data_IF_187300297395
#
_entry.id   IF_187300297395
#
_cell.length_a   1.000
_cell.length_b   1.000
_cell.length_c   1.000
_cell.angle_alpha   90.00
_cell.angle_beta   90.00
_cell.angle_gamma   90.00
#
_symmetry.space_group_name_H-M   'P 1'
#
loop_
_entity.id
_entity.type
_entity.pdbx_description
1 polymer ?
#
# COMPACT_ATOMS: atom_id res chain seq x y z
N UNK A 1 -5.67 39.46 77.05
CA UNK A 1 -5.47 40.35 75.69
C UNK A 1 -4.72 39.11 74.86
N UNK A 2 -6.10 38.82 73.88
CA UNK A 2 -5.46 37.88 73.16
C UNK A 2 -5.20 38.18 71.62
N UNK A 3 -3.93 38.68 71.25
CA UNK A 3 -4.00 39.05 69.41
C UNK A 3 -4.19 37.68 68.24
N UNK A 4 -4.98 37.67 67.70
CA UNK A 4 -5.49 36.62 66.69
C UNK A 4 -4.39 37.11 65.75
N UNK A 5 -3.79 35.25 65.52
CA UNK A 5 -2.99 34.96 64.18
C UNK A 5 -3.82 35.43 62.79
N UNK A 6 -3.47 35.92 62.12
CA UNK A 6 -4.13 36.14 60.53
C UNK A 6 -3.11 34.93 59.97
N UNK A 7 -3.27 33.67 59.30
CA UNK A 7 -2.62 32.97 58.62
C UNK A 7 -3.49 33.03 57.03
N UNK A 8 -1.91 33.97 56.46
CA UNK A 8 -2.44 34.48 54.87
C UNK A 8 -2.42 33.05 54.25
N UNK A 9 -3.26 32.09 53.83
CA UNK A 9 -3.28 31.34 53.06
C UNK A 9 -3.06 31.58 51.41
N UNK A 10 -1.38 31.60 51.04
CA UNK A 10 -1.26 31.78 49.49
C UNK A 10 -1.79 30.37 48.81
N UNK A 11 -3.10 30.03 48.31
CA UNK A 11 -3.45 29.50 47.32
C UNK A 11 -2.31 29.74 45.84
N UNK A 12 -1.27 28.69 45.89
CA UNK A 12 -0.58 28.60 44.84
C UNK A 12 -1.34 27.49 43.75
N UNK A 13 -2.13 28.10 42.64
CA UNK A 13 -1.86 27.68 41.26
C UNK A 13 -1.14 27.10 40.78
N UNK A 14 -0.68 26.30 40.56
CA UNK A 14 -0.03 25.19 39.67
C UNK A 14 -0.56 24.98 38.62
N UNK A 15 -0.61 25.80 37.15
CA UNK A 15 -1.21 25.70 35.78
C UNK A 15 -0.48 24.80 35.55
N UNK A 16 -0.43 23.04 35.71
CA UNK A 16 -0.10 21.98 35.05
C UNK A 16 -0.18 22.14 33.40
N UNK A 17 0.72 22.67 32.35
CA UNK A 17 0.24 22.39 31.26
C UNK A 17 0.39 21.33 30.63
N UNK A 18 -0.36 20.92 30.10
CA UNK A 18 -1.08 19.41 29.63
C UNK A 18 -0.04 19.39 28.25
N UNK A 19 1.05 18.78 28.47
CA UNK A 19 1.74 19.08 26.75
C UNK A 19 1.16 18.16 26.22
N UNK A 20 0.30 18.46 25.26
CA UNK A 20 -0.34 17.56 24.17
C UNK A 20 1.19 17.08 23.22
N UNK A 21 1.26 15.74 23.54
CA UNK A 21 2.05 14.86 23.09
C UNK A 21 0.96 14.05 22.02
N UNK A 22 0.92 15.05 20.72
CA UNK A 22 0.62 14.35 19.61
C UNK A 22 1.59 13.54 19.03
N UNK A 23 1.57 12.21 19.24
CA UNK A 23 2.45 11.06 18.80
C UNK A 23 2.71 11.22 17.31
N UNK A 24 4.01 11.58 16.68
CA UNK A 24 4.36 11.84 15.27
C UNK A 24 3.19 10.66 14.95
N UNK A 25 2.58 10.81 13.90
CA UNK A 25 2.06 9.77 12.74
C UNK A 25 3.16 9.14 12.34
N UNK A 26 3.16 7.62 12.02
CA UNK A 26 4.10 7.14 11.64
C UNK A 26 4.04 7.37 10.17
N UNK A 27 5.18 8.41 10.07
CA UNK A 27 5.50 8.45 8.24
C UNK A 27 6.01 6.97 7.82
N UNK A 28 4.93 6.63 6.72
CA UNK A 28 5.41 5.46 5.84
C UNK A 28 6.82 5.54 5.15
N UNK A 29 7.70 4.89 5.40
CA UNK A 29 9.18 4.81 4.67
C UNK A 29 8.89 4.87 3.74
N UNK A 30 9.70 6.12 3.04
CA UNK A 30 9.41 6.37 1.25
C UNK A 30 10.12 5.08 1.19
N UNK A 31 9.25 4.79 0.28
CA UNK A 31 9.91 2.87 -0.22
C UNK A 31 10.86 2.90 -1.25
N UNK A 32 11.89 3.52 -1.37
CA UNK A 32 12.56 3.63 -2.59
C UNK A 32 12.96 1.99 -2.68
N UNK A 33 13.08 1.14 -1.64
CA UNK A 33 13.32 -0.01 -1.10
C UNK A 33 12.75 -1.13 -0.38
N UNK A 34 11.70 -2.00 -0.86
CA UNK A 34 11.32 -3.24 -0.24
C UNK A 34 12.04 -3.41 0.68
N UNK A 35 11.57 -4.00 2.46
CA UNK A 35 12.14 -4.30 3.19
C UNK A 35 12.65 -5.62 2.90
N UNK A 36 13.31 -6.56 2.91
CA UNK A 36 14.02 -8.43 2.67
C UNK A 36 12.90 -8.73 3.37
N UNK A 37 12.12 -8.76 4.62
CA UNK A 37 11.44 -9.44 5.40
C UNK A 37 10.04 -9.38 4.44
N UNK A 38 9.76 -7.93 3.90
CA UNK A 38 8.76 -7.69 3.21
C UNK A 38 8.47 -8.53 1.93
N UNK A 39 9.59 -9.08 0.76
CA UNK A 39 9.30 -9.48 -0.18
C UNK A 39 9.70 -11.20 -0.02
N UNK A 40 10.04 -11.42 1.10
CA UNK A 40 9.55 -12.57 1.85
C UNK A 40 7.98 -13.21 1.83
N UNK A 41 7.46 -12.05 1.97
CA UNK A 41 5.90 -12.40 2.51
C UNK A 41 4.90 -13.89 1.44
N UNK A 42 4.53 -14.51 1.90
CA UNK A 42 4.32 -15.85 0.78
C UNK A 42 2.75 -15.05 0.80
N UNK A 43 1.84 -14.80 -0.13
CA UNK A 43 0.44 -14.77 -0.54
C UNK A 43 -0.33 -16.01 0.50
N UNK A 44 -1.25 -15.56 1.30
CA UNK A 44 -2.08 -16.37 1.96
C UNK A 44 -3.09 -17.12 1.54
N UNK A 45 -3.64 -16.20 0.42
CA UNK A 45 -4.74 -15.98 -0.15
C UNK A 45 -4.53 -17.31 -1.47
N UNK A 46 -4.94 -17.85 -2.00
CA UNK A 46 -5.16 -18.54 -3.16
C UNK A 46 -5.44 -18.02 -4.46
N UNK A 47 -4.78 -17.76 -5.75
CA UNK A 47 -5.55 -17.03 -6.35
C UNK A 47 -6.19 -17.81 -7.33
N UNK A 48 -7.71 -18.14 -6.86
CA UNK A 48 -8.75 -18.70 -7.05
C UNK A 48 -9.32 -17.77 -7.70
N UNK A 49 -10.69 -17.79 -8.81
CA UNK A 49 -11.51 -17.08 -9.61
C UNK A 49 -12.64 -16.21 -8.54
N UNK A 50 -12.66 -16.73 -7.35
CA UNK A 50 -13.50 -15.01 -6.56
C UNK A 50 -12.16 -14.50 -5.90
N UNK A 51 -10.70 -14.83 -5.45
CA UNK A 51 -10.04 -13.94 -5.16
C UNK A 51 -9.72 -12.71 -6.34
N UNK A 52 -9.10 -13.35 -7.44
CA UNK A 52 -9.27 -13.12 -8.54
C UNK A 52 -10.09 -11.96 -9.00
N UNK A 53 -11.15 -12.11 -8.97
CA UNK A 53 -12.72 -11.24 -8.99
C UNK A 53 -12.52 -10.05 -7.82
N UNK A 54 -12.65 -10.36 -6.81
CA UNK A 54 -12.29 -9.46 -5.63
C UNK A 54 -11.00 -8.22 -5.88
N UNK A 55 -10.28 -9.00 -6.32
CA UNK A 55 -9.06 -7.99 -6.61
C UNK A 55 -9.38 -7.08 -7.72
N UNK A 56 -10.31 -7.40 -8.99
CA UNK A 56 -10.24 -6.92 -10.19
C UNK A 56 -11.32 -5.63 -9.36
N UNK A 57 -12.02 -5.95 -8.49
CA UNK A 57 -12.95 -4.57 -8.11
C UNK A 57 -12.28 -4.09 -7.73
N UNK A 58 -11.35 -4.15 -6.94
CA UNK A 58 -10.32 -2.99 -6.25
C UNK A 58 -9.70 -2.27 -6.83
N UNK A 59 -8.93 -3.07 -7.95
CA UNK A 59 -8.10 -2.19 -8.94
C UNK A 59 -8.86 -2.01 -9.94
N UNK A 60 -10.33 -1.78 -10.13
CA UNK A 60 -11.11 -1.00 -11.15
C UNK A 60 -11.35 0.40 -10.34
N UNK A 61 -11.25 0.40 -8.90
CA UNK A 61 -11.58 1.51 -8.18
C UNK A 61 -10.07 2.26 -7.96
N UNK A 62 -8.82 1.72 -7.78
CA UNK A 62 -7.96 2.71 -7.21
C UNK A 62 -6.85 2.53 -7.81
N UNK A 63 -6.76 1.73 -9.50
CA UNK A 63 -5.00 1.26 -9.58
C UNK A 63 -5.19 2.06 -11.41
N UNK A 64 -6.52 1.35 -11.94
CA UNK A 64 -7.00 1.34 -13.43
C UNK A 64 -6.85 2.95 -14.09
N UNK A 65 -7.00 4.07 -13.03
CA UNK A 65 -6.50 5.07 -13.31
C UNK A 65 -5.19 5.72 -13.83
N UNK A 66 -4.29 4.72 -13.40
CA UNK A 66 -2.95 5.21 -13.90
C UNK A 66 -2.24 3.97 -14.34
N UNK A 67 -2.86 2.23 -13.95
CA UNK A 67 -2.15 1.51 -14.78
C UNK A 67 -2.90 0.79 -15.81
N UNK A 68 -4.13 1.82 -15.88
CA UNK A 68 -4.89 1.20 -17.47
C UNK A 68 -5.88 0.12 -16.57
N UNK A 69 -7.25 0.23 -17.44
CA UNK A 69 -7.70 -0.71 -17.04
C UNK A 69 -7.55 -2.22 -17.45
N UNK A 70 -6.52 -2.75 -18.27
CA UNK A 70 -6.21 -4.08 -18.62
C UNK A 70 -4.64 -3.70 -18.04
N UNK A 71 -4.38 -3.25 -17.06
CA UNK A 71 -2.68 -3.37 -16.45
C UNK A 71 -2.08 -3.12 -17.65
N UNK A 72 -1.67 -2.47 -18.31
CA UNK A 72 -1.31 -2.25 -19.67
C UNK A 72 0.09 -0.69 -19.21
N UNK A 73 -0.24 -0.35 -18.19
CA UNK A 73 0.28 1.26 -17.64
C UNK A 73 0.00 2.56 -18.31
N UNK A 74 -0.96 2.13 -19.31
CA UNK A 74 -1.91 3.32 -20.09
C UNK A 74 -2.98 3.82 -19.98
N UNK A 75 -2.93 3.87 -18.44
CA UNK A 75 -4.42 4.59 -17.58
C UNK A 75 -4.25 6.14 -18.20
N UNK A 76 -5.34 7.04 -17.66
CA UNK A 76 -5.77 8.07 -18.05
C UNK A 76 -4.42 9.01 -17.47
N UNK A 77 -4.13 8.82 -16.38
CA UNK A 77 -3.29 9.51 -15.40
C UNK A 77 -1.82 9.05 -15.66
N UNK A 78 -1.48 8.43 -16.53
CA UNK A 78 -0.32 7.18 -16.67
C UNK A 78 0.94 8.55 -17.54
N UNK A 79 0.22 9.75 -18.47
CA UNK A 79 0.91 10.53 -19.08
C UNK A 79 1.30 12.13 -17.59
N UNK A 80 0.97 11.76 -16.53
CA UNK A 80 1.29 12.72 -15.20
C UNK A 80 2.08 12.53 -14.46
N UNK A 81 2.58 10.86 -14.95
CA UNK A 81 3.51 9.83 -14.01
C UNK A 81 4.57 10.32 -14.46
N UNK A 82 5.69 11.37 -13.62
CA UNK A 82 7.37 11.01 -13.58
C UNK A 82 7.99 9.67 -13.89
N UNK A 83 7.78 8.87 -13.75
CA UNK A 83 8.06 7.09 -14.16
C UNK A 83 6.85 6.45 -15.15
N UNK A 84 7.65 5.79 -15.96
CA UNK A 84 6.99 5.06 -16.95
C UNK A 84 6.46 3.89 -16.12
N UNK A 85 5.01 3.82 -16.18
CA UNK A 85 4.30 2.49 -15.25
C UNK A 85 4.59 1.28 -16.06
N UNK A 86 4.84 0.37 -15.24
CA UNK A 86 4.67 -1.14 -15.23
C UNK A 86 3.34 -1.71 -16.32
N UNK A 87 4.03 -2.36 -17.39
CA UNK A 87 2.76 -3.10 -18.47
C UNK A 87 2.42 -4.40 -17.62
N UNK A 88 1.65 -4.58 -16.70
CA UNK A 88 1.27 -6.26 -15.89
C UNK A 88 0.85 -7.27 -17.15
N UNK A 89 0.42 -6.90 -18.08
CA UNK A 89 0.56 -7.81 -18.89
C UNK A 89 1.38 -7.89 -19.66
N UNK A 90 2.23 -7.88 -19.70
CA UNK A 90 3.84 -8.44 -20.40
C UNK A 90 4.19 -9.46 -19.45
N UNK A 91 3.98 -10.90 -19.38
CA UNK A 91 4.93 -12.19 -18.70
C UNK A 91 6.15 -11.77 -17.95
N UNK A 92 7.10 -11.16 -18.83
CA UNK A 92 8.56 -10.39 -17.80
C UNK A 92 8.53 -9.38 -16.76
N UNK A 93 7.03 -8.27 -17.05
CA UNK A 93 7.70 -7.19 -16.44
C UNK A 93 7.31 -7.63 -14.19
N UNK A 94 6.75 -8.63 -14.29
CA UNK A 94 6.77 -8.99 -12.99
C UNK A 94 7.34 -10.69 -12.71
N UNK A 95 8.11 -11.21 -13.50
CA UNK A 95 8.85 -12.44 -13.27
C UNK A 95 10.06 -12.54 -11.82
N UNK A 96 10.67 -11.34 -11.83
CA UNK A 96 11.87 -11.35 -10.88
C UNK A 96 10.72 -10.66 -9.50
N UNK A 97 9.96 -9.95 -9.21
CA UNK A 97 9.36 -9.61 -8.08
C UNK A 97 8.14 -10.11 -7.60
N UNK A 98 8.36 -10.70 -5.76
CA UNK A 98 7.83 -11.36 -5.49
C UNK A 98 6.25 -10.62 -5.34
N UNK A 99 5.51 -11.71 -4.64
CA UNK A 99 4.14 -10.98 -4.09
C UNK A 99 3.88 -10.36 -3.04
N UNK A 100 5.08 -10.30 -1.99
CA UNK A 100 5.53 -9.44 -0.91
C UNK A 100 5.65 -8.58 -1.08
N UNK A 101 6.51 -8.14 -2.42
CA UNK A 101 7.09 -6.64 -2.72
C UNK A 101 5.87 -6.38 -3.21
N UNK A 102 5.09 -6.92 -4.14
CA UNK A 102 4.20 -6.35 -4.71
C UNK A 102 2.95 -5.70 -3.71
N UNK A 103 2.26 -6.88 -2.57
CA UNK A 103 1.92 -6.06 -1.13
C UNK A 103 2.20 -4.84 -0.55
N UNK A 104 3.64 -4.85 -0.45
CA UNK A 104 4.05 -4.40 0.37
C UNK A 104 4.46 -2.76 -0.23
N UNK A 105 4.16 -2.69 -1.59
CA UNK A 105 3.96 -1.42 -2.60
C UNK A 105 2.45 -0.95 -2.63
N UNK A 106 1.65 -2.30 -2.56
CA UNK A 106 0.13 -1.73 -2.95
C UNK A 106 0.15 -0.92 -1.25
N UNK A 107 0.58 -1.49 -0.44
CA UNK A 107 -0.07 -1.35 1.07
C UNK A 107 0.39 -0.22 1.59
N UNK A 108 1.87 0.40 0.86
CA UNK A 108 2.51 1.56 1.60
C UNK A 108 2.17 2.68 0.67
N UNK A 109 2.37 2.53 -0.56
CA UNK A 109 2.58 3.22 -2.30
C UNK A 109 4.21 3.19 -2.32
N UNK A 110 4.55 3.85 -3.43
CA UNK A 110 5.70 4.00 -4.10
C UNK A 110 6.15 5.29 -4.93
N UNK A 111 6.77 6.19 -4.62
CA UNK A 111 6.59 7.33 -5.28
C UNK A 111 5.28 8.31 -5.41
N UNK A 112 4.81 8.51 -6.30
CA UNK A 112 3.46 8.85 -6.95
C UNK A 112 2.64 7.82 -6.82
N UNK A 113 2.72 7.01 -6.60
CA UNK A 113 1.68 5.76 -6.21
C UNK A 113 1.23 5.84 -5.10
N UNK A 114 -0.24 6.34 -4.51
CA UNK A 114 -0.39 6.24 -2.62
C UNK A 114 -0.76 5.10 -2.43
N UNK A 115 -0.35 4.73 -0.74
CA UNK A 115 -0.78 3.68 -0.30
C UNK A 115 -1.93 3.42 0.33
N UNK A 116 -2.42 2.01 0.40
CA UNK A 116 -3.57 1.23 -0.13
C UNK A 116 -4.30 0.69 1.80
N UNK A 117 -3.10 0.54 2.63
CA UNK A 117 -3.09 0.04 3.49
C UNK A 117 -3.63 0.41 4.80
N UNK A 118 -3.95 1.66 4.69
CA UNK A 118 -5.44 2.21 5.61
C UNK A 118 -6.89 2.03 4.83
N UNK A 119 -6.74 2.08 3.71
CA UNK A 119 -8.37 1.53 3.32
C UNK A 119 -8.66 0.46 3.05
N UNK A 120 -7.75 -0.42 2.82
CA UNK A 120 -8.83 -2.23 2.61
C UNK A 120 -7.74 -2.95 3.82
N UNK A 121 -8.37 -3.67 3.61
CA UNK A 121 -7.70 -5.18 4.76
C UNK A 121 -6.66 -6.24 3.90
N UNK A 122 -5.86 -6.41 4.91
CA UNK A 122 -5.00 -7.12 4.29
C UNK A 122 -5.16 -8.43 3.73
N UNK A 123 -6.39 -9.13 3.52
CA UNK A 123 -7.16 -9.66 2.62
C UNK A 123 -7.57 -9.27 1.57
N UNK A 124 -7.69 -8.15 1.17
CA UNK A 124 -8.04 -6.90 0.37
C UNK A 124 -7.00 -6.77 -0.84
N UNK A 125 -6.05 -6.80 -0.50
CA UNK A 125 -4.43 -6.44 -0.82
C UNK A 125 -3.73 -7.67 -1.17
N UNK A 126 -3.92 -8.66 -0.66
CA UNK A 126 -3.35 -10.20 -1.26
C UNK A 126 -4.63 -10.50 -2.02
N UNK A 127 -5.59 -10.13 -2.47
CA UNK A 127 -6.73 -10.22 -3.55
C UNK A 127 -6.03 -9.59 -4.75
N UNK A 128 -5.83 -8.13 -4.29
CA UNK A 128 -4.99 -7.39 -5.71
C UNK A 128 -3.95 -7.59 -6.44
N UNK A 129 -2.87 -8.77 -5.12
CA UNK A 129 -1.76 -8.83 -5.71
C UNK A 129 -2.30 -10.19 -6.61
N UNK A 130 -3.40 -11.18 -6.19
CA UNK A 130 -3.73 -12.27 -7.01
C UNK A 130 -3.91 -11.74 -8.35
N UNK A 131 -4.90 -10.33 -8.75
CA UNK A 131 -5.11 -9.91 -9.46
C UNK A 131 -4.45 -9.69 -10.59
N UNK A 132 -3.48 -8.75 -10.08
CA UNK A 132 -2.54 -8.21 -10.60
C UNK A 132 -1.82 -9.42 -11.77
N UNK A 133 -0.79 -10.52 -10.64
CA UNK A 133 -0.48 -11.23 -11.42
C UNK A 133 -1.25 -11.80 -12.46
N UNK A 134 -2.57 -11.96 -12.39
CA UNK A 134 -3.32 -12.68 -13.70
C UNK A 134 -3.41 -11.85 -14.76
N UNK A 135 -3.16 -10.57 -14.79
CA UNK A 135 -2.93 -9.84 -15.67
C UNK A 135 -1.70 -10.63 -16.71
N UNK A 136 -0.75 -11.09 -16.46
CA UNK A 136 0.33 -11.22 -17.19
C UNK A 136 -0.56 -12.21 -18.38
N UNK A 137 -0.45 -11.92 -19.82
CA UNK A 137 -1.03 -12.80 -21.21
C UNK A 137 -0.09 -13.78 -20.60
N UNK A 138 -0.67 -15.20 -20.56
CA UNK A 138 -0.26 -16.76 -20.94
C UNK A 138 0.96 -16.36 -22.63
N UNK A 139 2.17 -16.51 -22.20
CA UNK A 139 3.04 -16.59 -23.58
C UNK A 139 2.26 -17.67 -24.10
N UNK A 140 1.96 -17.19 -25.71
CA UNK A 140 2.02 -18.18 -26.37
C UNK A 140 2.49 -19.15 -26.27
N UNK A 141 1.92 -20.26 -25.99
CA UNK A 141 2.71 -21.67 -26.47
C UNK A 141 3.55 -21.92 -26.92
N UNK A 142 4.75 -22.07 -27.26
CA UNK A 142 5.68 -22.02 -28.34
C UNK A 142 5.25 -23.53 -28.98
N UNK A 143 4.80 -23.10 -30.26
CA UNK A 143 4.48 -24.43 -30.97
C UNK A 143 5.49 -24.85 -30.96
N UNK A 144 5.87 -26.31 -30.83
CA UNK A 144 7.09 -27.29 -30.68
C UNK A 144 7.06 -28.28 -31.80
N UNK A 145 6.47 -27.47 -32.93
CA UNK A 145 5.81 -28.36 -33.94
C UNK A 145 6.59 -27.29 -35.28
N UNK A 146 7.68 -27.27 -35.07
CA UNK A 146 8.93 -26.96 -36.45
C UNK A 146 9.75 -27.84 -36.01
N UNK A 147 9.71 -28.50 -37.14
CA UNK A 147 10.97 -30.40 -37.85
C UNK A 147 10.92 -29.71 -38.96
#
# INVERSE_FOLDING_TARGET
MLRPFLILFLLGSTAVAQENQTAPKPTAPKADTVPVEAARQVNPVKPTSESIAAGKKWYGYDCAMCHGKDGDGKGDMAGDMKAKLVDFTDPAALKDVTDGEIFYVVKNGKGQMPAEGDRLKPTELWNLVNYVRSLAKKAPAEDKTAH
#
